data_IF_298677671572
#
_entry.id   IF_298677671572
#
_cell.length_a   1.000
_cell.length_b   1.000
_cell.length_c   1.000
_cell.angle_alpha   90.00
_cell.angle_beta   90.00
_cell.angle_gamma   90.00
#
_symmetry.space_group_name_H-M   'P 1'
#
loop_
_entity.id
_entity.type
_entity.pdbx_description
1 polymer ?
#
# COMPACT_ATOMS: atom_id res chain seq x y z
N UNK A 1 -16.73 -2.07 -13.81
CA UNK A 1 -15.41 -0.20 -13.47
C UNK A 1 -16.22 0.72 -14.21
N UNK A 2 -16.92 1.79 -14.11
CA UNK A 2 -17.09 2.49 -14.75
C UNK A 2 -16.24 2.85 -15.60
N UNK A 3 -16.82 2.71 -17.08
CA UNK A 3 -15.86 3.49 -18.19
C UNK A 3 -15.31 4.82 -18.62
N UNK A 4 -15.24 5.71 -17.54
CA UNK A 4 -15.35 6.96 -17.38
C UNK A 4 -14.05 7.31 -16.49
N UNK A 5 -13.23 8.23 -16.88
CA UNK A 5 -12.27 8.83 -15.89
C UNK A 5 -13.02 9.67 -14.88
N UNK A 6 -12.04 8.97 -13.86
CA UNK A 6 -12.42 9.23 -12.60
C UNK A 6 -12.29 10.62 -11.95
N UNK A 7 -11.41 11.49 -12.94
CA UNK A 7 -10.94 13.05 -12.82
C UNK A 7 -11.89 13.72 -13.49
N UNK A 8 -11.73 13.88 -14.91
CA UNK A 8 -12.66 14.43 -15.59
C UNK A 8 -14.02 14.39 -16.28
N UNK A 9 -14.60 12.75 -15.42
CA UNK A 9 -15.78 12.23 -16.20
C UNK A 9 -15.95 11.83 -17.39
N UNK A 10 -14.99 11.91 -18.18
CA UNK A 10 -14.92 11.37 -19.58
C UNK A 10 -14.89 10.05 -19.87
N UNK A 11 -15.80 9.94 -21.03
CA UNK A 11 -16.07 8.37 -21.36
C UNK A 11 -14.79 7.98 -22.42
N UNK A 12 -13.76 8.87 -22.49
CA UNK A 12 -12.79 8.87 -23.67
C UNK A 12 -11.30 7.81 -22.86
N UNK A 13 -11.62 6.87 -22.54
CA UNK A 13 -10.58 5.72 -21.87
C UNK A 13 -10.26 4.67 -22.98
N UNK A 14 -9.15 4.63 -22.68
CA UNK A 14 -8.07 3.76 -23.99
C UNK A 14 -7.66 3.04 -22.92
N UNK A 15 -7.13 1.52 -23.51
CA UNK A 15 -6.62 0.91 -22.64
C UNK A 15 -4.88 1.04 -22.83
N UNK A 16 -4.08 0.73 -22.20
CA UNK A 16 -2.60 1.35 -22.48
C UNK A 16 -2.01 0.13 -21.62
N UNK A 17 -0.39 0.04 -22.34
CA UNK A 17 0.22 -1.56 -21.96
C UNK A 17 1.15 -2.37 -23.00
N UNK A 18 1.89 -3.45 -22.24
CA UNK A 18 2.46 -2.75 -20.90
C UNK A 18 3.66 -1.70 -20.61
N UNK A 19 3.38 -1.21 -19.30
CA UNK A 19 3.56 -0.32 -18.61
C UNK A 19 4.44 -0.48 -17.71
N UNK A 20 5.65 0.15 -17.70
CA UNK A 20 6.72 0.66 -16.15
C UNK A 20 6.25 1.44 -15.74
N UNK A 21 6.06 1.80 -14.37
CA UNK A 21 5.78 3.00 -13.86
C UNK A 21 6.84 3.21 -12.49
N UNK A 22 7.52 3.72 -12.80
CA UNK A 22 8.73 4.50 -11.71
C UNK A 22 8.76 5.45 -11.24
N UNK A 23 8.55 4.99 -9.89
CA UNK A 23 8.53 5.92 -8.44
C UNK A 23 9.43 5.94 -7.82
N UNK A 24 9.61 7.04 -7.04
CA UNK A 24 10.87 7.31 -6.03
C UNK A 24 10.99 5.66 -5.21
N UNK A 25 10.05 5.35 -4.67
CA UNK A 25 10.00 3.73 -3.64
C UNK A 25 9.83 2.67 -4.38
N UNK A 26 9.82 2.43 -5.71
CA UNK A 26 9.13 1.28 -6.57
C UNK A 26 9.30 1.73 -8.14
N UNK A 27 9.64 0.36 -8.47
CA UNK A 27 8.99 0.61 -10.15
C UNK A 27 8.17 -1.01 -10.06
N UNK A 28 7.69 -0.67 -10.74
CA UNK A 28 6.20 -1.37 -11.27
C UNK A 28 5.79 -1.56 -12.27
N UNK A 29 5.57 -2.91 -12.72
CA UNK A 29 5.50 -3.05 -13.74
C UNK A 29 3.69 -3.97 -14.50
N UNK A 30 3.17 -2.83 -14.94
CA UNK A 30 1.88 -3.04 -15.31
C UNK A 30 1.29 -3.76 -16.21
N UNK A 31 0.46 -4.90 -16.62
CA UNK A 31 0.15 -5.98 -18.10
C UNK A 31 -0.63 -4.54 -18.71
N UNK A 32 -1.78 -4.38 -18.10
CA UNK A 32 -2.56 -2.60 -18.96
C UNK A 32 -2.78 -2.24 -17.83
N UNK A 33 -3.43 -0.28 -18.29
CA UNK A 33 -3.88 0.71 -17.86
C UNK A 33 -4.97 1.48 -18.39
N UNK A 34 -5.78 1.92 -18.22
CA UNK A 34 -6.79 2.85 -18.62
C UNK A 34 -6.22 4.25 -18.56
N UNK A 35 -5.93 5.06 -20.29
CA UNK A 35 -5.74 5.97 -20.09
C UNK A 35 -6.50 7.04 -20.44
N UNK A 36 -7.08 7.72 -19.83
CA UNK A 36 -7.79 9.16 -20.61
C UNK A 36 -7.28 10.06 -21.44
N UNK A 37 -8.06 9.97 -22.86
CA UNK A 37 -7.43 10.52 -23.94
C UNK A 37 -7.93 12.15 -23.64
N UNK A 38 -8.73 12.77 -23.16
CA UNK A 38 -9.14 14.66 -22.88
C UNK A 38 -8.04 14.67 -21.68
N UNK A 39 -7.83 13.96 -20.79
CA UNK A 39 -6.99 14.83 -19.39
C UNK A 39 -5.54 14.44 -18.89
N UNK A 40 -5.58 13.42 -20.19
CA UNK A 40 -4.20 12.34 -19.81
C UNK A 40 -4.14 11.25 -18.45
N UNK A 41 -5.07 11.18 -17.59
CA UNK A 41 -4.96 10.79 -16.32
C UNK A 41 -5.00 9.14 -16.48
N UNK A 42 -4.11 8.67 -16.12
CA UNK A 42 -3.73 7.58 -16.24
C UNK A 42 -3.71 6.46 -15.21
N UNK A 43 -4.92 5.63 -14.96
CA UNK A 43 -5.51 4.60 -14.00
C UNK A 43 -4.54 3.01 -13.91
N UNK A 44 -3.78 2.72 -13.24
CA UNK A 44 -3.13 1.35 -13.49
C UNK A 44 -3.86 0.78 -11.67
N UNK A 45 -4.01 -0.70 -12.07
CA UNK A 45 -3.91 -1.48 -10.93
C UNK A 45 -2.65 -1.98 -10.56
N UNK A 46 -2.38 -1.52 -9.18
CA UNK A 46 -1.15 -2.35 -8.32
C UNK A 46 -1.49 -3.49 -7.69
N UNK A 47 -0.69 -4.12 -7.93
CA UNK A 47 -0.86 -5.30 -7.07
C UNK A 47 -0.47 -4.89 -5.71
N UNK A 48 -2.06 -6.00 -4.70
CA UNK A 48 -1.48 -5.58 -3.67
C UNK A 48 -0.57 -5.84 -2.36
N UNK A 49 0.40 -6.98 -3.02
CA UNK A 49 1.62 -6.90 -2.32
C UNK A 49 2.82 -6.17 -2.47
N UNK A 50 2.67 -5.40 -3.05
CA UNK A 50 3.55 -3.99 -4.18
C UNK A 50 2.90 -3.15 -2.87
N UNK A 51 1.69 -2.65 -2.56
CA UNK A 51 0.67 -1.77 -1.85
C UNK A 51 1.73 -1.82 0.03
N UNK A 52 1.65 -3.44 -0.26
CA UNK A 52 1.84 -3.84 1.39
C UNK A 52 3.34 -3.62 1.87
N UNK A 53 4.08 -3.93 0.49
CA UNK A 53 5.47 -3.65 1.30
C UNK A 53 6.13 -1.85 1.02
N UNK A 54 5.68 -1.41 0.34
CA UNK A 54 5.26 0.25 0.45
C UNK A 54 4.98 0.79 1.76
N UNK A 55 3.52 0.38 1.96
CA UNK A 55 3.06 1.49 3.39
C UNK A 55 2.41 -0.11 4.17
N UNK A 56 2.75 -0.52 4.62
CA UNK A 56 2.98 -1.66 5.80
C UNK A 56 1.92 -1.65 6.40
N UNK A 57 0.60 -2.12 6.63
CA UNK A 57 -0.44 -1.85 7.44
C UNK A 57 -0.08 -1.90 8.66
N UNK A 58 0.48 -0.46 9.40
CA UNK A 58 0.63 -1.19 11.21
C UNK A 58 2.04 -0.06 11.60
N UNK A 59 2.31 0.42 10.73
CA UNK A 59 3.18 1.63 11.14
C UNK A 59 3.13 3.14 11.25
N UNK A 60 2.22 3.86 10.62
CA UNK A 60 1.84 5.17 10.61
C UNK A 60 0.34 5.02 12.00
N UNK A 61 -0.15 4.02 11.60
CA UNK A 61 -1.93 3.93 12.81
C UNK A 61 -1.90 2.92 13.66
N UNK A 62 -0.73 2.77 14.25
CA UNK A 62 -0.83 2.15 15.97
C UNK A 62 -1.95 2.92 16.42
N UNK A 63 -3.20 2.57 16.31
CA UNK A 63 -4.47 3.66 17.75
C UNK A 63 -3.35 3.09 19.18
N UNK A 64 -3.81 4.19 19.84
CA UNK A 64 -3.27 4.43 21.14
C UNK A 64 -3.45 2.86 21.65
N UNK A 65 -4.42 2.31 21.57
CA UNK A 65 -4.87 0.81 21.88
C UNK A 65 -4.32 -0.35 21.30
N UNK A 66 -4.23 -0.37 20.78
CA UNK A 66 -2.95 -1.24 19.96
C UNK A 66 -1.21 -0.54 19.89
N UNK A 67 -1.35 0.64 20.35
CA UNK A 67 0.52 1.00 21.02
C UNK A 67 0.34 0.19 22.86
N UNK A 68 -0.48 0.45 23.05
CA UNK A 68 -0.45 -0.17 24.47
C UNK A 68 -0.63 -1.65 24.33
N UNK A 69 -1.48 -2.51 23.54
CA UNK A 69 -1.63 -3.44 24.15
C UNK A 69 0.21 -3.99 23.06
N UNK A 70 0.82 -3.74 22.71
CA UNK A 70 2.18 -3.97 21.80
C UNK A 70 3.49 -3.83 22.65
N UNK A 71 2.83 -2.01 23.66
CA UNK A 71 4.00 -2.10 24.91
C UNK A 71 3.66 -2.87 25.76
N UNK A 72 2.56 -3.75 26.57
CA UNK A 72 2.25 -4.54 27.00
C UNK A 72 3.13 -5.95 26.84
N UNK A 73 2.87 -6.21 25.69
CA UNK A 73 3.01 -7.62 24.97
C UNK A 73 5.01 -7.46 24.86
N UNK A 74 5.57 -5.96 24.81
CA UNK A 74 6.77 -6.33 24.99
C UNK A 74 7.30 -6.19 26.74
N UNK A 75 6.70 -5.43 27.42
CA UNK A 75 6.70 -5.94 28.74
C UNK A 75 6.77 -6.74 29.24
N UNK A 76 5.59 -7.86 28.77
CA UNK A 76 5.84 -9.29 29.45
C UNK A 76 6.70 -10.13 28.68
N UNK A 77 7.36 -10.07 27.40
CA UNK A 77 8.44 -10.49 27.18
C UNK A 77 9.22 -10.00 27.97
N UNK A 78 9.95 -8.95 28.40
CA UNK A 78 11.21 -8.93 29.25
C UNK A 78 11.08 -9.35 30.35
N UNK A 79 9.90 -9.21 30.89
CA UNK A 79 9.69 -9.71 32.16
C UNK A 79 9.78 -11.42 32.56
N UNK A 80 9.37 -12.17 31.30
CA UNK A 80 9.64 -13.55 30.93
C UNK A 80 10.96 -13.72 30.81
N UNK A 81 11.53 -13.11 30.08
CA UNK A 81 13.40 -12.90 29.74
C UNK A 81 13.73 -12.78 31.14
N UNK A 82 13.56 -11.68 31.86
CA UNK A 82 14.15 -11.93 33.33
C UNK A 82 14.20 -13.46 34.31
N UNK A 83 12.75 -13.88 34.52
CA UNK A 83 12.47 -14.70 34.98
C UNK A 83 13.42 -16.15 34.62
N UNK A 84 13.72 -15.97 33.55
CA UNK A 84 14.33 -17.37 32.43
C UNK A 84 16.12 -17.39 32.88
N UNK A 85 16.83 -15.94 33.12
CA UNK A 85 17.68 -15.54 33.68
C UNK A 85 18.15 -15.44 34.69
N UNK A 86 17.49 -16.26 35.66
CA UNK A 86 17.57 -15.53 37.11
C UNK A 86 17.96 -16.94 38.10
N UNK A 87 18.05 -17.83 37.48
CA UNK A 87 18.88 -18.97 38.13
C UNK A 87 20.40 -18.81 37.43
#
# INVERSE_FOLDING_TARGET
>A
MDDRCSVCGSEEMVTTGPLTVEGQRATITVVHGWQCTLCGNLQVMVPQAVLVRLYPPGIRLLTESRRSRLQARKRLKHHKAKMLHAD
#
